data_IF_570459834924
#
_entry.id   IF_570459834924
#
_cell.length_a   1.000
_cell.length_b   1.000
_cell.length_c   1.000
_cell.angle_alpha   90.00
_cell.angle_beta   90.00
_cell.angle_gamma   90.00
#
_symmetry.space_group_name_H-M   'P 1'
#
loop_
_entity.id
_entity.type
_entity.pdbx_description
1 polymer ?
#
# COMPACT_ATOMS: atom_id res chain seq x y z
N UNK A 1 -7.42 1.33 -15.71
CA UNK A 1 -7.20 2.75 -15.75
C UNK A 1 -6.92 3.01 -14.72
N UNK A 2 -6.80 4.58 -13.71
CA UNK A 2 -6.84 4.32 -12.09
C UNK A 2 -8.23 4.58 -11.93
N UNK A 3 -8.81 5.46 -12.33
CA UNK A 3 -10.67 5.48 -12.04
C UNK A 3 -11.01 4.00 -12.14
N UNK A 4 -10.91 3.28 -13.09
CA UNK A 4 -11.33 1.46 -13.09
C UNK A 4 -11.10 0.63 -11.84
N UNK A 5 -10.10 1.32 -11.31
CA UNK A 5 -9.84 0.38 -10.29
C UNK A 5 -10.68 1.11 -8.90
N UNK A 6 -10.57 2.70 -8.92
CA UNK A 6 -11.16 3.63 -8.28
C UNK A 6 -13.04 3.39 -8.04
N UNK A 7 -13.27 2.74 -9.17
CA UNK A 7 -14.98 2.26 -9.77
C UNK A 7 -14.88 1.11 -8.72
N UNK A 8 -13.99 0.03 -8.14
CA UNK A 8 -14.13 -1.21 -7.63
C UNK A 8 -15.19 -1.03 -6.60
N UNK A 9 -16.13 -2.28 -6.05
CA UNK A 9 -16.57 -1.98 -5.12
C UNK A 9 -16.33 -2.34 -4.06
N UNK A 10 -16.12 -1.93 -2.38
CA UNK A 10 -15.66 -2.56 -1.50
C UNK A 10 -15.84 -4.32 -1.46
N UNK A 11 -14.63 -4.89 -0.67
CA UNK A 11 -14.67 -6.17 -0.78
C UNK A 11 -15.51 -6.59 0.28
N UNK A 12 -16.09 -7.46 0.53
CA UNK A 12 -17.69 -8.00 1.21
C UNK A 12 -17.57 -8.93 2.00
N UNK A 13 -16.76 -9.82 1.31
CA UNK A 13 -16.37 -11.28 1.16
C UNK A 13 -15.82 -11.67 2.59
N UNK A 14 -15.89 -12.13 3.86
CA UNK A 14 -14.72 -12.12 4.84
C UNK A 14 -13.93 -13.12 4.74
N UNK A 15 -13.99 -14.51 3.84
CA UNK A 15 -13.03 -15.32 3.21
C UNK A 15 -12.11 -14.47 2.21
N UNK A 16 -12.51 -13.66 1.49
CA UNK A 16 -11.77 -12.58 0.99
C UNK A 16 -10.78 -12.26 1.07
N UNK A 17 -11.47 -11.00 2.32
CA UNK A 17 -10.43 -10.09 3.09
C UNK A 17 -9.47 -10.76 3.95
N UNK A 18 -9.96 -12.36 4.64
CA UNK A 18 -8.97 -12.81 5.39
C UNK A 18 -7.58 -13.46 4.42
N UNK A 19 -8.23 -13.90 2.86
CA UNK A 19 -7.46 -13.92 2.31
C UNK A 19 -6.04 -13.05 1.70
N UNK A 20 -6.82 -12.00 1.75
CA UNK A 20 -5.72 -10.86 1.31
C UNK A 20 -4.82 -10.32 2.47
N UNK A 21 -5.16 -10.57 3.70
CA UNK A 21 -4.46 -10.20 5.33
C UNK A 21 -3.50 -11.39 4.92
N UNK A 22 -3.48 -12.83 5.09
CA UNK A 22 -2.74 -13.36 5.13
C UNK A 22 -1.80 -13.52 3.98
N UNK A 23 -2.22 -13.24 2.97
CA UNK A 23 -1.73 -12.82 1.65
C UNK A 23 -0.46 -11.85 1.71
N UNK A 24 -0.93 -11.07 2.31
CA UNK A 24 0.12 -9.67 2.64
C UNK A 24 1.44 -9.91 3.55
N UNK A 25 1.18 -10.51 4.85
CA UNK A 25 1.58 -11.31 5.90
C UNK A 25 2.46 -12.67 4.91
N UNK A 26 2.35 -13.02 3.66
CA UNK A 26 3.03 -14.16 3.80
C UNK A 26 4.23 -13.47 2.71
N UNK A 27 3.77 -12.39 1.92
CA UNK A 27 3.98 -11.36 1.29
C UNK A 27 5.10 -10.50 1.98
N UNK A 28 5.18 -10.14 2.91
CA UNK A 28 5.90 -9.32 3.90
C UNK A 28 7.13 -10.36 4.46
N UNK A 29 6.79 -11.84 4.56
CA UNK A 29 7.56 -12.59 5.40
C UNK A 29 8.47 -13.22 4.40
N UNK A 30 8.39 -13.25 3.22
CA UNK A 30 8.77 -13.90 1.75
C UNK A 30 10.05 -12.82 1.63
N UNK A 31 9.66 -10.74 1.50
CA UNK A 31 10.62 -10.11 1.39
C UNK A 31 11.74 -10.10 2.28
N UNK A 32 11.41 -10.50 3.88
CA UNK A 32 12.38 -10.85 4.88
C UNK A 32 13.40 -11.42 4.60
N UNK A 33 12.74 -13.02 4.28
CA UNK A 33 13.50 -13.97 3.81
C UNK A 33 13.93 -13.70 2.16
N UNK A 34 14.28 -12.59 1.71
CA UNK A 34 14.53 -12.50 0.27
C UNK A 34 14.13 -13.22 -0.99
N UNK A 35 13.36 -14.01 -0.58
CA UNK A 35 12.51 -14.70 -1.56
C UNK A 35 11.28 -14.18 -2.46
N UNK A 36 11.99 -13.48 -3.48
CA UNK A 36 11.67 -12.59 -4.57
C UNK A 36 10.54 -12.95 -5.02
N UNK A 37 10.77 -14.32 -5.55
CA UNK A 37 9.75 -14.91 -6.54
C UNK A 37 8.16 -15.13 -5.30
N UNK A 38 8.23 -15.59 -4.00
CA UNK A 38 6.95 -15.99 -3.44
C UNK A 38 6.42 -14.47 -3.07
N UNK A 39 7.13 -13.76 -3.07
CA UNK A 39 6.54 -11.83 -2.59
C UNK A 39 6.10 -11.30 -3.61
N UNK A 40 6.63 -11.77 -5.25
CA UNK A 40 6.22 -10.86 -6.63
C UNK A 40 4.93 -12.06 -6.82
N UNK A 41 4.87 -13.19 -6.58
CA UNK A 41 3.21 -14.04 -6.72
C UNK A 41 2.41 -14.12 -5.73
N UNK A 42 2.61 -13.52 -4.47
CA UNK A 42 1.45 -12.81 -3.57
C UNK A 42 1.01 -12.00 -4.10
N UNK A 43 2.22 -10.62 -4.49
CA UNK A 43 1.83 -9.85 -4.65
C UNK A 43 0.50 -9.67 -6.09
N UNK A 44 0.87 -10.60 -7.17
CA UNK A 44 -0.25 -10.57 -8.47
C UNK A 44 -1.25 -11.23 -8.09
N UNK A 45 -1.18 -12.03 -7.09
CA UNK A 45 -2.05 -12.69 -6.46
C UNK A 45 -3.14 -11.83 -5.82
N UNK A 46 -2.63 -10.79 -5.07
CA UNK A 46 -3.22 -9.63 -4.22
C UNK A 46 -4.11 -8.75 -5.13
N UNK A 47 -3.63 -8.47 -6.18
CA UNK A 47 -4.34 -7.58 -7.22
C UNK A 47 -5.25 -8.06 -8.10
N UNK A 48 -5.01 -9.62 -8.38
CA UNK A 48 -5.99 -10.18 -9.29
C UNK A 48 -7.00 -10.62 -8.13
N UNK A 49 -7.32 -10.67 -7.06
CA UNK A 49 -7.96 -10.86 -6.23
C UNK A 49 -9.11 -9.40 -5.71
N UNK A 50 -8.24 -8.04 -5.77
CA UNK A 50 -8.81 -6.83 -5.68
C UNK A 50 -9.51 -6.96 -6.84
N UNK A 51 -8.95 -6.97 -8.37
CA UNK A 51 -9.45 -6.65 -9.75
C UNK A 51 -11.08 -7.69 -9.43
N UNK A 52 -11.14 -8.65 -8.91
CA UNK A 52 -11.91 -9.79 -8.95
C UNK A 52 -13.54 -9.71 -7.98
N UNK A 53 -12.85 -8.85 -6.59
CA UNK A 53 -13.52 -9.02 -5.93
C UNK A 53 -14.10 -7.95 -5.11
N UNK A 54 -13.47 -6.74 -5.62
CA UNK A 54 -13.42 -4.82 -5.31
C UNK A 54 -12.19 -4.85 -4.24
N UNK A 55 -11.81 -3.88 -3.39
CA UNK A 55 -11.09 -3.31 -2.67
C UNK A 55 -11.09 -3.61 -1.42
N UNK A 56 -9.97 -3.77 -0.59
CA UNK A 56 -9.80 -3.36 0.79
C UNK A 56 -8.40 -2.71 1.40
N UNK A 57 -8.79 -2.64 2.51
CA UNK A 57 -7.00 -2.36 3.04
C UNK A 57 -5.82 -2.47 2.75
N UNK A 58 -5.93 -3.98 2.38
CA UNK A 58 -4.68 -4.72 1.96
C UNK A 58 -4.36 -4.81 0.57
N UNK A 59 -5.08 -4.24 -0.37
CA UNK A 59 -5.08 -3.47 -1.60
C UNK A 59 -4.24 -3.02 -1.78
N UNK A 60 -4.65 -1.77 -0.92
CA UNK A 60 -3.87 0.04 -1.02
C UNK A 60 -2.36 -1.06 -0.91
N UNK A 61 -1.66 -1.89 -0.13
CA UNK A 61 -0.19 -2.23 0.27
C UNK A 61 0.12 -2.92 -1.32
N UNK A 62 -1.07 -4.12 -1.49
CA UNK A 62 -0.66 -4.55 -3.04
C UNK A 62 0.09 -3.36 -4.13
N UNK A 63 -1.08 -2.49 -4.16
CA UNK A 63 -0.67 -1.54 -5.44
C UNK A 63 0.68 -0.82 -4.84
N UNK A 64 0.79 -0.41 -3.79
CA UNK A 64 1.84 0.28 -3.68
C UNK A 64 3.34 -0.50 -3.39
N UNK A 65 3.32 -1.19 -2.80
CA UNK A 65 4.32 -2.65 -3.45
C UNK A 65 4.70 -2.88 -4.48
N UNK A 66 3.69 -2.76 -5.27
CA UNK A 66 3.54 -2.97 -6.95
C UNK A 66 4.63 -1.53 -7.68
N UNK A 67 3.83 -0.50 -7.39
CA UNK A 67 4.73 0.71 -7.17
C UNK A 67 6.02 0.79 -7.10
N UNK A 68 6.24 0.66 -5.76
CA UNK A 68 7.63 0.38 -5.52
C UNK A 68 8.31 -0.44 -6.24
N UNK A 69 8.42 -1.55 -6.69
CA UNK A 69 9.19 -2.58 -7.79
C UNK A 69 9.29 -1.63 -8.84
N UNK A 70 8.07 -1.11 -9.12
CA UNK A 70 8.45 -0.44 -10.72
C UNK A 70 9.19 0.96 -10.63
N UNK A 71 8.60 1.77 -9.59
CA UNK A 71 10.05 2.64 -9.26
C UNK A 71 11.38 2.51 -9.05
N UNK A 72 11.59 1.31 -8.25
CA UNK A 72 13.14 0.36 -8.86
C UNK A 72 13.53 -0.15 -9.94
N UNK A 73 12.67 0.01 -11.01
CA UNK A 73 12.76 -0.53 -12.25
C UNK A 73 12.74 0.70 -13.29
N UNK A 74 12.61 2.15 -13.00
CA UNK A 74 12.57 3.12 -14.01
C UNK A 74 11.44 3.01 -14.20
N UNK A 75 10.28 2.80 -13.68
CA UNK A 75 9.26 2.69 -14.23
C UNK A 75 8.29 3.95 -13.66
N UNK A 76 8.83 5.06 -13.34
CA UNK A 76 8.33 6.52 -12.63
C UNK A 76 6.87 6.50 -12.86
N UNK A 77 6.75 7.15 -14.19
CA UNK A 77 4.79 7.09 -14.22
C UNK A 77 3.98 6.04 -13.37
N UNK A 78 4.24 4.51 -13.55
CA UNK A 78 3.66 3.39 -13.10
C UNK A 78 3.41 3.49 -12.11
N UNK A 79 4.61 3.88 -11.54
CA UNK A 79 4.80 4.21 -9.82
C UNK A 79 4.26 5.12 -9.43
N UNK A 80 4.06 6.09 -9.49
CA UNK A 80 2.90 7.13 -9.14
C UNK A 80 1.76 6.98 -9.43
N UNK A 81 1.60 6.33 -10.72
CA UNK A 81 -0.17 6.40 -10.42
C UNK A 81 -0.63 4.71 -9.19
N UNK A 82 0.09 3.66 -9.21
CA UNK A 82 0.14 3.09 -8.07
C UNK A 82 0.12 3.66 -6.50
N UNK A 83 0.80 4.78 -6.56
CA UNK A 83 0.71 5.44 -5.49
C UNK A 83 -0.57 6.02 -4.99
N UNK A 84 -1.17 6.69 -6.33
CA UNK A 84 -2.64 7.73 -6.55
C UNK A 84 -3.60 6.24 -5.95
N UNK A 85 -3.80 5.40 -6.71
CA UNK A 85 -3.97 4.32 -6.10
C UNK A 85 -4.30 3.51 -5.14
N UNK A 86 -3.12 3.61 -4.30
CA UNK A 86 -2.79 3.27 -2.79
C UNK A 86 -3.36 4.50 -1.90
N UNK A 87 -3.07 5.23 -2.33
CA UNK A 87 -3.91 6.80 -1.00
C UNK A 87 -5.37 6.61 -1.42
N UNK A 88 -5.84 6.35 -2.66
CA UNK A 88 -7.64 6.31 -2.82
C UNK A 88 -7.96 5.43 -2.33
N UNK A 89 -7.29 3.96 -2.03
CA UNK A 89 -8.30 2.71 -1.52
C UNK A 89 -8.06 3.35 0.05
N UNK A 90 -7.07 3.42 0.63
CA UNK A 90 -6.77 4.04 1.58
C UNK A 90 -8.01 4.58 2.66
N UNK A 91 -7.96 5.94 1.56
CA UNK A 91 -9.11 6.81 2.19
C UNK A 91 -10.59 6.25 1.64
N UNK A 92 -10.84 5.44 0.48
CA UNK A 92 -12.09 5.07 0.46
C UNK A 92 -12.42 3.62 1.73
N UNK A 93 -11.26 2.69 1.96
CA UNK A 93 -11.63 1.69 2.67
C UNK A 93 -11.60 2.56 4.44
N UNK A 94 -10.99 3.35 4.74
CA UNK A 94 -10.33 4.40 5.90
C UNK A 94 -9.91 3.24 6.60
N UNK A 95 -8.57 3.00 6.16
CA UNK A 95 -7.98 1.46 6.09
C UNK A 95 -7.07 2.37 7.06
N UNK A 96 -7.06 2.74 8.39
CA UNK A 96 -6.25 2.80 9.22
C UNK A 96 -5.15 1.83 9.88
N UNK A 97 -4.77 1.07 9.61
CA UNK A 97 -3.96 -0.11 9.80
C UNK A 97 -3.29 -0.02 8.81
N UNK A 98 -2.79 0.23 7.38
CA UNK A 98 -2.39 0.42 6.76
C UNK A 98 -2.01 1.73 6.21
N UNK A 99 -2.23 2.50 6.63
CA UNK A 99 -2.07 3.87 6.31
C UNK A 99 -0.47 4.83 6.34
N UNK A 100 0.13 4.08 7.40
CA UNK A 100 1.70 4.28 7.63
C UNK A 100 2.10 3.74 7.05
N UNK A 101 1.95 2.16 6.59
CA UNK A 101 3.20 1.62 5.44
C UNK A 101 2.35 2.44 3.77
N UNK A 102 1.63 2.44 3.96
CA UNK A 102 1.17 3.17 2.62
C UNK A 102 2.04 4.65 2.22
N UNK A 103 1.92 5.27 3.18
CA UNK A 103 2.64 6.79 3.49
C UNK A 103 3.71 6.44 3.06
N UNK A 104 4.57 5.88 4.06
CA UNK A 104 6.11 5.42 3.73
C UNK A 104 6.35 4.74 2.98
N UNK A 105 5.66 3.84 2.18
CA UNK A 105 6.33 3.32 0.90
C UNK A 105 6.14 4.65 0.06
N UNK A 106 4.89 4.98 -0.58
CA UNK A 106 4.68 6.43 -1.07
C UNK A 106 5.76 7.50 -1.17
N UNK A 107 5.98 7.89 0.55
CA UNK A 107 7.29 8.88 0.37
C UNK A 107 8.27 8.86 0.66
N UNK A 108 8.66 7.86 0.74
CA UNK A 108 9.99 7.14 0.58
C UNK A 108 10.58 6.75 -1.01
N UNK A 109 10.28 5.82 -1.40
CA UNK A 109 10.39 4.92 -2.46
C UNK A 109 10.09 6.01 -3.74
N UNK A 110 8.48 6.37 -3.83
CA UNK A 110 7.79 6.61 -5.46
C UNK A 110 7.97 8.36 -5.75
N UNK A 111 7.11 8.93 -4.51
CA UNK A 111 7.26 10.51 -4.86
C UNK A 111 8.45 11.52 -4.21
N UNK A 112 9.08 10.56 -3.69
CA UNK A 112 10.46 11.32 -3.17
C UNK A 112 10.97 12.05 -4.56
N UNK A 113 10.85 11.37 -5.78
CA UNK A 113 11.65 12.05 -6.11
C UNK A 113 11.47 13.32 -7.41
N UNK A 114 10.01 13.11 -7.30
CA UNK A 114 9.03 14.13 -8.23
C UNK A 114 8.19 15.34 -7.55
N UNK A 115 7.97 14.78 -6.47
CA UNK A 115 7.13 15.90 -5.39
C UNK A 115 7.86 16.36 -4.34
N UNK A 116 7.59 17.50 -3.68
CA UNK A 116 8.82 18.05 -2.55
C UNK A 116 8.04 17.39 -1.20
N UNK A 117 9.37 17.11 -0.98
CA UNK A 117 8.91 16.69 0.35
C UNK A 117 8.08 17.34 1.75
N UNK A 118 8.07 18.46 1.60
CA UNK A 118 6.95 19.13 2.08
C UNK A 118 5.51 18.96 2.10
N UNK A 119 4.90 18.93 0.63
CA UNK A 119 3.77 18.24 0.39
C UNK A 119 3.66 16.79 1.32
N UNK A 120 4.43 16.00 1.07
CA UNK A 120 4.27 14.31 1.69
C UNK A 120 4.19 14.62 3.00
N UNK A 121 4.63 14.98 3.81
CA UNK A 121 4.58 15.66 5.45
C UNK A 121 2.92 15.49 5.61
N UNK A 122 2.09 15.55 4.90
CA UNK A 122 1.10 15.90 5.63
C UNK A 122 0.47 14.26 5.73
N UNK A 123 0.54 13.46 4.59
CA UNK A 123 0.42 11.71 4.55
C UNK A 123 0.82 11.39 5.66
N UNK A 124 2.36 11.45 5.77
CA UNK A 124 2.99 11.04 6.71
C UNK A 124 2.19 11.09 7.70
N UNK A 125 2.25 12.35 8.22
CA UNK A 125 1.34 12.73 9.80
C UNK A 125 0.04 11.81 9.80
N UNK A 126 -0.73 11.88 8.87
CA UNK A 126 -1.99 11.36 8.86
C UNK A 126 -1.51 9.44 9.31
N UNK A 127 -0.78 9.10 8.65
CA UNK A 127 -0.41 7.54 8.93
C UNK A 127 0.12 7.23 10.07
N UNK A 128 1.11 8.31 10.70
CA UNK A 128 1.37 8.07 11.88
C UNK A 128 0.25 8.63 13.01
N UNK A 129 -0.55 9.38 12.72
CA UNK A 129 -2.17 9.03 13.71
C UNK A 129 -2.74 8.17 13.46
N UNK A 130 -2.98 7.82 12.07
CA UNK A 130 -4.03 6.32 12.14
C UNK A 130 -3.30 5.06 12.59
N UNK A 131 -2.04 5.25 12.69
CA UNK A 131 -1.60 3.81 13.19
C UNK A 131 -1.47 3.69 14.76
N UNK A 132 -1.04 5.20 15.02
CA UNK A 132 -1.00 5.29 16.96
C UNK A 132 -2.80 5.01 17.44
N UNK A 133 -4.09 5.21 16.65
CA UNK A 133 -4.78 5.23 16.83
C UNK A 133 -5.35 3.48 16.78
N UNK A 134 -4.88 3.09 15.85
CA UNK A 134 -5.36 1.24 16.05
C UNK A 134 -4.00 0.44 16.40
N UNK A 135 -3.30 0.92 17.40
CA UNK A 135 -2.09 -0.05 17.87
C UNK A 135 -0.91 -0.10 17.40
N UNK A 136 -0.74 0.36 16.35
CA UNK A 136 0.10 -0.28 15.25
C UNK A 136 1.35 0.91 15.59
N UNK A 137 2.11 0.72 16.65
CA UNK A 137 2.96 1.63 17.01
C UNK A 137 4.19 1.53 15.84
N UNK A 138 5.15 0.73 16.11
CA UNK A 138 5.87 -0.10 15.18
C UNK A 138 5.83 0.92 14.02
N UNK A 139 4.95 0.69 13.25
CA UNK A 139 4.58 1.64 11.77
C UNK A 139 4.57 3.11 11.93
N UNK A 140 3.77 3.19 13.01
CA UNK A 140 3.50 4.62 13.58
C UNK A 140 5.16 5.50 13.65
N UNK A 141 5.93 4.92 14.58
CA UNK A 141 7.15 5.11 14.83
C UNK A 141 7.85 5.38 13.20
N UNK A 142 8.15 4.49 12.54
CA UNK A 142 8.95 4.26 11.46
C UNK A 142 8.27 5.57 10.63
N UNK A 143 7.02 5.73 10.28
CA UNK A 143 6.40 7.05 9.66
C UNK A 143 7.16 8.77 10.06
N UNK A 144 7.07 8.70 11.46
CA UNK A 144 7.70 9.87 12.03
C UNK A 144 8.98 10.12 11.72
N UNK A 145 9.64 9.06 11.70
CA UNK A 145 11.45 9.00 11.70
C UNK A 145 11.47 9.53 10.40
N UNK A 146 10.60 9.33 9.41
CA UNK A 146 10.58 9.37 7.28
C UNK A 146 10.60 11.37 7.75
N UNK A 147 9.96 12.05 8.73
CA UNK A 147 10.14 13.57 9.43
C UNK A 147 11.22 13.64 9.45
#
# INVERSE_FOLDING_TARGET
TNEQIMSLPLMTGARTIYAMKIGADFGARAHIVRDVTAMIFNLCKAIKRTIRYGICEDSATAFVTYGLIMSTTGHQTLAQRCADIGFGIIDRTNGKSKSALVSLIITSYISSFNVPFLELLQQCRKGYKDSMEVGEFEMGIVTYQTF
#
